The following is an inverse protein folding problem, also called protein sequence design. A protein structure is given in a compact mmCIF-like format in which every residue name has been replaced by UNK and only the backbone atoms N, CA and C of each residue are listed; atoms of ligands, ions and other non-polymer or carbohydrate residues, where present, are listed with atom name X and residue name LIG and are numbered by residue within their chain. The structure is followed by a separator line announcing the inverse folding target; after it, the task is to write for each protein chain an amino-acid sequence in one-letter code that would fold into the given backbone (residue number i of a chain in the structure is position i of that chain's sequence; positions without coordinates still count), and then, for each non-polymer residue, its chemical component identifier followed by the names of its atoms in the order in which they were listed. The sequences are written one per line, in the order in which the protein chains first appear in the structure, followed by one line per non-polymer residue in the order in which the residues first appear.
data_IF_381563756455
#
_entry.id   IF_381563756455
#
_cell.length_a   1.000
_cell.length_b   1.000
_cell.length_c   1.000
_cell.angle_alpha   90.00
_cell.angle_beta   90.00
_cell.angle_gamma   90.00
#
_symmetry.space_group_name_H-M   'P 1'
#
loop_
_entity.id
_entity.type
_entity.pdbx_description
1 polymer ?
#
# COMPACT_ATOMS: atom_id res chain seq x y z
N UNK A 1 18.96 -10.19 3.19
CA UNK A 1 19.25 -8.94 2.19
C UNK A 1 17.71 -7.88 2.45
N UNK A 2 17.73 -6.43 2.86
CA UNK A 2 16.85 -5.50 3.51
C UNK A 2 16.10 -5.30 2.25
N UNK A 3 15.08 -5.38 2.08
CA UNK A 3 14.29 -4.97 0.91
C UNK A 3 14.76 -3.53 0.40
N UNK A 4 15.50 -3.12 -0.33
CA UNK A 4 15.78 -1.63 -0.58
C UNK A 4 14.72 -0.80 -0.60
N UNK A 5 14.30 0.17 -0.53
CA UNK A 5 13.17 1.16 -0.51
C UNK A 5 12.80 1.35 -1.56
N UNK A 6 13.34 1.19 -2.88
CA UNK A 6 13.25 1.66 -4.28
C UNK A 6 13.02 0.51 -5.24
N UNK A 7 12.50 -0.90 -4.53
CA UNK A 7 12.28 -2.05 -5.28
C UNK A 7 10.75 -2.17 -5.09
N UNK A 8 10.07 -2.72 -6.51
CA UNK A 8 8.82 -3.15 -6.49
C UNK A 8 8.32 -3.75 -5.82
N UNK A 9 7.18 -4.44 -4.62
CA UNK A 9 6.94 -5.17 -3.89
C UNK A 9 6.58 -6.50 -4.41
N UNK A 10 6.33 -6.86 -5.49
CA UNK A 10 5.95 -8.24 -6.67
C UNK A 10 7.71 -8.64 -6.92
N UNK A 11 8.43 -7.80 -6.72
CA UNK A 11 10.08 -8.24 -7.13
C UNK A 11 9.96 -8.52 -8.61
N UNK A 12 9.18 -7.76 -9.59
CA UNK A 12 9.06 -8.18 -10.69
C UNK A 12 10.38 -7.82 -11.78
N UNK A 13 11.21 -7.03 -10.73
CA UNK A 13 12.44 -6.23 -11.80
C UNK A 13 13.18 -7.24 -12.50
N UNK A 14 12.95 -8.96 -11.39
CA UNK A 14 14.17 -9.92 -11.97
C UNK A 14 13.82 -10.31 -13.77
N UNK A 15 12.45 -9.97 -14.24
CA UNK A 15 12.25 -10.77 -14.94
C UNK A 15 11.76 -9.60 -16.37
N UNK A 16 11.98 -8.79 -16.31
CA UNK A 16 11.75 -8.17 -17.56
C UNK A 16 12.12 -6.55 -17.49
N UNK A 17 13.48 -7.00 -18.47
CA UNK A 17 14.45 -6.15 -18.71
C UNK A 17 14.74 -4.19 -18.16
N UNK A 18 15.66 -4.37 -18.41
CA UNK A 18 16.57 -2.80 -18.13
C UNK A 18 15.68 -1.42 -17.34
N UNK A 19 16.99 -1.44 -16.30
CA UNK A 19 16.67 -0.57 -15.70
C UNK A 19 16.28 1.11 -15.73
N UNK A 20 15.51 1.34 -16.17
CA UNK A 20 14.37 2.37 -16.74
C UNK A 20 14.15 2.87 -15.38
N UNK A 21 14.16 3.87 -15.00
CA UNK A 21 13.63 5.41 -13.70
C UNK A 21 12.04 4.64 -13.90
N UNK A 22 11.31 3.82 -13.34
CA UNK A 22 9.88 3.19 -13.68
C UNK A 22 9.19 4.12 -12.63
N UNK A 23 7.94 4.99 -12.90
CA UNK A 23 7.38 5.52 -11.80
C UNK A 23 6.48 4.42 -10.36
N UNK A 24 7.01 4.12 -9.39
CA UNK A 24 5.94 3.83 -8.65
C UNK A 24 5.17 3.79 -7.75
N UNK A 25 4.49 3.29 -7.87
CA UNK A 25 2.93 3.41 -7.10
C UNK A 25 3.13 3.20 -5.52
N UNK A 26 2.78 3.74 -4.97
CA UNK A 26 2.41 3.27 -3.15
C UNK A 26 0.87 2.48 -3.33
N UNK A 27 0.93 1.45 -2.73
CA UNK A 27 -0.23 0.06 -2.63
C UNK A 27 -1.01 1.13 -1.65
N UNK A 28 -2.29 1.12 -1.20
CA UNK A 28 -3.00 1.74 -0.56
C UNK A 28 -2.84 1.10 0.65
N UNK A 29 -3.05 -0.96 1.13
CA UNK A 29 -3.05 -1.54 1.89
C UNK A 29 -1.57 -1.58 2.32
N UNK A 30 -0.67 -1.99 1.68
CA UNK A 30 0.55 -2.61 2.53
C UNK A 30 1.99 -1.36 1.91
N UNK A 31 1.21 -0.23 1.80
CA UNK A 31 2.09 0.91 1.52
C UNK A 31 3.36 0.47 0.83
N UNK A 32 3.39 -0.59 0.41
CA UNK A 32 4.73 -1.17 -0.41
C UNK A 32 4.79 -0.13 -1.89
N UNK A 33 5.91 -0.14 -2.44
CA UNK A 33 5.91 0.31 -3.67
C UNK A 33 5.67 -0.48 -5.18
N UNK A 34 5.00 -0.39 -5.73
CA UNK A 34 4.85 -1.01 -6.83
C UNK A 34 4.57 -0.19 -8.40
N UNK A 35 5.35 -1.18 -8.90
CA UNK A 35 5.14 -0.54 -10.56
C UNK A 35 3.95 -0.68 -11.17
N UNK A 36 3.48 -0.10 -12.38
CA UNK A 36 2.27 -0.49 -13.40
C UNK A 36 1.97 -2.03 -13.67
N UNK A 37 3.18 -3.05 -13.66
CA UNK A 37 2.71 -3.87 -14.35
C UNK A 37 1.89 -4.77 -12.93
N UNK A 38 2.68 -4.59 -11.53
CA UNK A 38 2.24 -5.45 -10.42
C UNK A 38 1.41 -4.85 -9.73
N UNK A 39 0.35 -3.66 -10.45
CA UNK A 39 -0.42 -2.71 -9.36
C UNK A 39 -2.06 -2.72 -10.57
N UNK A 40 -2.79 -2.69 -10.10
CA UNK A 40 -4.09 -2.19 -10.09
C UNK A 40 -4.61 -0.96 -9.94
N UNK A 41 -5.59 -0.43 -10.57
CA UNK A 41 -5.72 1.27 -10.43
C UNK A 41 -7.01 0.73 -9.78
N UNK A 42 -8.11 1.24 -9.42
CA UNK A 42 -9.23 1.06 -8.82
C UNK A 42 -9.71 2.84 -8.31
N UNK A 43 -10.99 2.90 -8.62
CA UNK A 43 -11.75 3.75 -7.78
C UNK A 43 -12.70 3.05 -6.56
N UNK A 44 -12.14 3.85 -5.58
CA UNK A 44 -12.72 3.83 -3.78
C UNK A 44 -13.62 4.90 -3.69
N UNK A 45 -14.64 4.45 -3.42
CA UNK A 45 -15.53 5.26 -2.48
C UNK A 45 -15.24 6.05 -1.21
N UNK A 46 -14.91 7.33 -0.81
CA UNK A 46 -14.13 7.52 0.13
C UNK A 46 -15.66 8.39 1.01
N UNK A 47 -15.83 8.82 0.40
CA UNK A 47 -17.17 9.54 1.05
C UNK A 47 -18.58 9.90 0.67
N UNK A 48 -19.75 9.82 0.98
CA UNK A 48 -20.88 10.30 0.12
C UNK A 48 -21.39 11.62 0.87
N UNK A 49 -21.05 12.65 0.56
CA UNK A 49 -21.70 14.22 0.50
C UNK A 49 -22.88 14.20 0.90
N UNK A 50 -23.69 15.68 2.05
CA UNK A 50 -24.69 15.81 2.15
C UNK A 50 -25.95 16.26 1.03
N UNK A 51 -25.66 16.60 -0.18
CA UNK A 51 -26.03 16.20 -1.33
C UNK A 51 -26.39 15.10 -2.53
N UNK A 52 -25.58 13.83 -1.80
CA UNK A 52 -25.48 12.63 -2.16
C UNK A 52 -24.42 12.63 -3.67
N UNK A 53 -23.54 13.49 -3.44
CA UNK A 53 -22.28 13.03 -4.10
C UNK A 53 -21.40 12.00 -4.00
N UNK A 54 -21.28 11.15 -4.53
CA UNK A 54 -20.21 9.76 -4.08
C UNK A 54 -18.80 10.39 -4.48
N UNK A 55 -17.92 10.94 -3.70
CA UNK A 55 -16.66 10.90 -3.62
C UNK A 55 -15.71 9.37 -3.96
N UNK A 56 -15.48 9.59 -5.35
CA UNK A 56 -14.34 8.62 -5.63
C UNK A 56 -12.73 8.70 -5.65
N UNK A 57 -12.21 8.27 -5.07
CA UNK A 57 -10.91 8.44 -5.33
C UNK A 57 -10.09 7.19 -5.97
N UNK A 58 -9.09 7.21 -6.83
CA UNK A 58 -8.21 6.06 -7.29
C UNK A 58 -7.31 5.74 -6.57
N UNK A 59 -7.08 5.01 -6.32
CA UNK A 59 -6.27 3.91 -5.01
C UNK A 59 -5.35 2.89 -6.33
N UNK A 60 -4.21 3.35 -5.97
CA UNK A 60 -3.26 1.40 -6.13
C UNK A 60 -3.12 0.78 -5.36
N UNK A 61 -3.32 -0.27 -5.95
CA UNK A 61 -3.31 -1.63 -5.12
C UNK A 61 -2.71 -2.80 -5.70
N UNK A 62 -1.30 -3.45 -4.98
CA UNK A 62 -0.93 -4.78 -5.74
C UNK A 62 -1.41 -5.50 -5.69
N UNK A 63 -0.85 -6.41 -6.92
CA UNK A 63 -1.50 -7.70 -7.11
C UNK A 63 -1.47 -9.07 -5.85
N UNK A 64 -0.40 -8.58 -5.10
CA UNK A 64 -0.17 -9.57 -4.03
C UNK A 64 -1.63 -9.13 -3.23
N UNK A 65 -1.44 -7.82 -2.60
CA UNK A 65 -3.10 -7.39 -1.82
C UNK A 65 -4.13 -7.96 -2.47
N UNK A 66 -4.10 -7.96 -3.45
CA UNK A 66 -6.11 -8.15 -3.91
C UNK A 66 -6.20 -9.26 -4.00
N UNK A 67 -4.75 -10.24 -4.42
CA UNK A 67 -4.59 -12.01 -4.50
C UNK A 67 -5.74 -12.51 -3.11
N UNK A 68 -5.04 -11.30 -2.30
CA UNK A 68 -5.28 -11.67 -0.42
C UNK A 68 -6.61 -11.97 -0.20
N UNK A 69 -6.77 -10.33 -0.47
CA UNK A 69 -8.39 -10.19 -0.17
C UNK A 69 -9.32 -10.49 -0.69
N UNK A 70 -9.05 -11.03 -2.20
CA UNK A 70 -9.83 -12.33 -2.53
C UNK A 70 -10.12 -13.87 -2.03
N UNK A 71 -9.08 -14.19 -1.50
CA UNK A 71 -8.31 -15.35 -0.56
C UNK A 71 -9.20 -15.15 0.86
N UNK A 72 -9.85 -14.23 1.60
CA UNK A 72 -9.69 -13.98 2.66
C UNK A 72 -11.40 -13.62 2.83
N UNK A 73 -11.53 -13.35 4.03
CA UNK A 73 -12.85 -12.92 4.13
C UNK A 73 -12.73 -11.37 4.59
N UNK A 74 -13.55 -10.36 4.62
CA UNK A 74 -13.41 -9.29 4.94
C UNK A 74 -13.31 -8.40 6.01
N UNK A 75 -13.52 -9.58 6.81
CA UNK A 75 -12.92 -9.36 8.38
C UNK A 75 -11.73 -9.82 8.70
N UNK A 76 -10.90 -10.42 8.21
CA UNK A 76 -9.66 -11.14 8.69
C UNK A 76 -8.67 -10.26 7.61
N UNK A 77 -8.85 -9.74 6.22
CA UNK A 77 -8.65 -8.84 5.88
C UNK A 77 -8.46 -7.07 6.55
N UNK A 78 -9.80 -6.53 7.15
CA UNK A 78 -9.76 -5.48 7.73
C UNK A 78 -8.25 -5.78 9.50
N UNK A 79 -8.96 -6.50 9.94
CA UNK A 79 -8.10 -6.97 11.02
C UNK A 79 -6.68 -7.14 10.90
N UNK A 80 -6.46 -7.81 9.42
CA UNK A 80 -5.10 -7.58 8.96
C UNK A 80 -4.66 -5.97 9.26
N UNK A 81 -5.43 -5.21 7.88
CA UNK A 81 -5.56 -3.77 7.61
C UNK A 81 -5.25 -3.30 9.15
N UNK A 82 -5.99 -3.20 10.08
CA UNK A 82 -5.90 -2.92 11.25
C UNK A 82 -4.19 -3.01 12.31
N UNK A 83 -4.06 -4.24 12.50
CA UNK A 83 -2.63 -4.67 12.95
C UNK A 83 -1.34 -3.92 12.43
N UNK A 84 -0.95 -3.86 10.88
CA UNK A 84 -0.37 -2.85 10.47
C UNK A 84 -0.59 -1.63 10.42
N UNK A 85 -1.67 -1.17 10.69
CA UNK A 85 -1.55 0.29 10.95
C UNK A 85 -0.74 1.03 12.19
N UNK A 86 -1.73 -0.04 13.30
CA UNK A 86 -1.20 -0.15 14.46
C UNK A 86 0.16 -0.25 14.62
N UNK A 87 1.36 -0.84 14.04
CA UNK A 87 1.88 -1.46 14.08
C UNK A 87 3.25 -0.17 13.48
N UNK A 88 2.72 0.50 12.39
CA UNK A 88 3.21 1.67 11.59
C UNK A 88 3.13 2.68 11.93
N UNK A 89 2.07 3.07 13.07
CA UNK A 89 2.19 4.20 13.88
C UNK A 89 2.56 4.09 14.99
N UNK A 90 2.63 2.49 16.08
CA UNK A 90 3.75 2.76 16.95
C UNK A 90 5.51 3.16 16.98
N UNK A 91 5.35 2.63 15.76
CA UNK A 91 6.77 2.87 14.98
C UNK A 91 7.45 4.44 14.86
N UNK A 92 6.08 5.22 13.96
CA UNK A 92 5.73 6.63 13.74
C UNK A 92 6.34 7.71 15.25
N UNK A 93 5.42 6.72 16.19
CA UNK A 93 5.68 7.67 17.53
C UNK A 93 7.36 6.91 18.36
N UNK A 94 7.55 6.12 17.84
CA UNK A 94 9.38 5.44 18.38
C UNK A 94 10.39 6.44 17.78
N UNK A 95 10.26 6.72 16.23
CA UNK A 95 11.22 7.76 15.77
C UNK A 95 10.78 9.01 15.82
N UNK A 96 9.50 9.37 16.71
CA UNK A 96 9.36 11.29 17.56
C UNK A 96 9.74 10.68 18.52
N UNK A 97 9.66 9.98 19.43
CA UNK A 97 10.34 10.22 21.04
C UNK A 97 12.06 9.88 20.91
N UNK A 98 12.45 9.38 19.72
CA UNK A 98 13.74 9.53 19.56
C UNK A 98 14.70 10.70 19.10
N UNK A 99 13.70 11.48 18.28
CA UNK A 99 13.75 13.00 18.03
C UNK A 99 13.98 13.82 19.11
N UNK A 100 13.22 13.87 20.03
CA UNK A 100 12.66 14.66 21.30
C UNK A 100 14.35 14.31 22.49
N UNK A 101 15.14 12.82 22.20
CA UNK A 101 15.83 12.61 23.60
C UNK A 101 17.17 13.49 22.83
N UNK A 102 17.46 13.91 22.25
CA UNK A 102 18.74 14.62 21.86
C UNK A 102 18.69 15.90 21.64
#
# INVERSE_FOLDING_TARGET
VSPSTEDCVGRCKAHFGVPKKRKLGCCIVCRALVCNSCRTTRKVTVDVAPDSVVQQTRCCICLLCMRYAKQTSATEFAAREMAMARARSKRALSTETSEYIL
#
